data_IF_524851889859
#
_entry.id   IF_524851889859
#
_cell.length_a   1.000
_cell.length_b   1.000
_cell.length_c   1.000
_cell.angle_alpha   90.00
_cell.angle_beta   90.00
_cell.angle_gamma   90.00
#
_symmetry.space_group_name_H-M   'P 1'
#
loop_
_entity.id
_entity.type
_entity.pdbx_description
1 polymer ?
#
# COMPACT_ATOMS: atom_id res chain seq x y z
N UNK A 1 9.15 -13.84 -9.36
CA UNK A 1 9.18 -14.02 -7.86
C UNK A 1 7.76 -12.67 -7.07
N UNK A 2 7.44 -13.71 -6.43
CA UNK A 2 6.34 -12.30 -5.64
C UNK A 2 6.53 -11.89 -4.78
N UNK A 3 6.53 -10.23 -4.95
CA UNK A 3 6.43 -9.04 -3.85
C UNK A 3 5.25 -8.97 -2.64
N UNK A 4 5.52 -9.11 -1.62
CA UNK A 4 4.60 -8.64 -0.37
C UNK A 4 4.69 -7.11 0.34
N UNK A 5 3.95 -6.59 -0.34
CA UNK A 5 4.45 -4.99 -0.05
C UNK A 5 2.86 -4.74 0.90
N UNK A 6 3.02 -3.67 1.81
CA UNK A 6 2.15 -3.67 2.70
C UNK A 6 2.02 -2.07 2.75
N UNK A 7 1.06 -1.55 2.38
CA UNK A 7 0.35 -0.11 2.67
C UNK A 7 -0.74 0.57 3.31
N UNK A 8 -0.79 1.59 4.31
CA UNK A 8 -1.67 1.89 5.11
C UNK A 8 -2.12 2.76 4.79
N UNK A 9 -4.10 3.16 4.85
CA UNK A 9 -5.19 3.64 4.60
C UNK A 9 -5.60 4.18 6.03
N UNK A 10 -5.89 5.00 6.20
CA UNK A 10 -7.05 5.61 7.39
C UNK A 10 -8.19 5.19 7.08
N UNK A 11 -8.91 5.21 8.11
CA UNK A 11 -10.13 4.74 8.45
C UNK A 11 -11.23 5.22 7.43
N UNK A 12 -11.50 6.39 7.63
CA UNK A 12 -12.23 6.95 6.94
C UNK A 12 -12.25 7.19 5.22
N UNK A 13 -10.90 6.19 4.70
CA UNK A 13 -10.85 6.55 3.23
C UNK A 13 -11.65 6.12 1.94
N UNK A 14 -12.16 6.17 1.08
CA UNK A 14 -12.90 5.40 0.08
C UNK A 14 -11.95 3.95 -0.29
N UNK A 15 -12.24 3.14 0.39
CA UNK A 15 -11.57 1.78 -0.05
C UNK A 15 -11.99 1.40 -1.31
N UNK A 16 -12.90 1.63 -2.22
CA UNK A 16 -13.09 0.98 -3.72
C UNK A 16 -11.79 1.87 -4.22
N UNK A 17 -12.48 3.55 -3.85
CA UNK A 17 -11.57 3.77 -4.67
C UNK A 17 -9.66 4.20 -4.88
N UNK A 18 -9.67 3.62 -3.28
CA UNK A 18 -8.03 3.49 -3.11
C UNK A 18 -7.70 2.12 -3.87
N UNK A 19 -8.62 0.64 -3.88
CA UNK A 19 -8.11 -0.41 -4.11
C UNK A 19 -8.38 -0.13 -5.78
N UNK A 20 -9.21 0.31 -6.62
CA UNK A 20 -8.60 0.93 -8.19
C UNK A 20 -7.81 1.77 -8.55
N UNK A 21 -7.08 2.69 -7.54
CA UNK A 21 -5.41 3.10 -7.56
C UNK A 21 -4.42 2.32 -8.06
N UNK A 22 -4.72 1.22 -6.81
CA UNK A 22 -3.56 -0.02 -7.03
C UNK A 22 -3.25 -0.65 -8.20
N UNK A 23 -4.96 -1.11 -8.19
CA UNK A 23 -4.93 -1.45 -9.55
C UNK A 23 -4.40 -1.11 -10.50
N UNK A 24 -4.77 0.13 -11.19
CA UNK A 24 -4.06 1.21 -12.02
C UNK A 24 -2.78 1.31 -11.67
N UNK A 25 -2.10 1.36 -10.70
CA UNK A 25 -0.86 1.24 -10.78
C UNK A 25 -0.05 -0.15 -10.92
N UNK A 26 -0.71 -1.56 -10.63
CA UNK A 26 -0.27 -2.63 -11.03
C UNK A 26 -0.33 -3.19 -12.66
N UNK A 27 -1.45 -2.46 -13.02
CA UNK A 27 -1.58 -2.22 -14.90
C UNK A 27 -0.71 -1.82 -15.52
N UNK A 28 -0.16 -0.71 -14.96
CA UNK A 28 0.63 0.47 -15.74
C UNK A 28 2.10 0.44 -15.61
N UNK A 29 2.35 -0.68 -14.87
CA UNK A 29 3.73 -1.06 -14.01
C UNK A 29 4.48 -1.90 -15.31
N UNK A 30 5.65 -1.54 -15.62
CA UNK A 30 6.42 -2.13 -16.68
C UNK A 30 7.06 -3.28 -15.80
N UNK A 31 7.26 -3.55 -14.70
CA UNK A 31 7.48 -4.76 -13.94
C UNK A 31 6.99 -6.10 -14.09
N UNK A 32 5.57 -5.48 -13.19
CA UNK A 32 4.12 -6.33 -12.93
C UNK A 32 4.29 -7.08 -13.97
N UNK A 33 4.22 -8.48 -13.64
CA UNK A 33 3.43 -9.49 -14.96
C UNK A 33 2.26 -9.48 -14.84
N UNK A 34 1.11 -9.84 -15.88
CA UNK A 34 0.10 -9.62 -15.47
C UNK A 34 -0.64 -11.10 -15.44
N UNK A 35 0.59 -12.26 -15.69
CA UNK A 35 0.24 -13.92 -15.17
C UNK A 35 1.27 -14.46 -14.17
N UNK A 36 1.20 -14.73 -13.24
CA UNK A 36 -0.14 -14.53 -12.25
C UNK A 36 -0.67 -13.29 -11.84
N UNK A 37 -1.96 -13.07 -11.83
CA UNK A 37 -2.72 -12.00 -11.56
C UNK A 37 -2.32 -11.94 -10.21
N UNK A 38 -2.16 -10.45 -10.07
CA UNK A 38 -1.65 -9.31 -8.48
C UNK A 38 -2.88 -9.81 -7.52
N UNK A 39 -2.58 -10.28 -6.47
CA UNK A 39 -3.37 -10.14 -5.27
C UNK A 39 -3.31 -8.48 -4.81
N UNK A 40 -4.49 -8.57 -4.74
CA UNK A 40 -5.10 -6.84 -3.85
C UNK A 40 -5.72 -7.04 -3.22
N UNK A 41 -5.58 -6.96 -1.61
CA UNK A 41 -6.63 -7.28 -1.17
C UNK A 41 -6.29 -6.73 0.38
N UNK A 42 -7.48 -6.08 1.70
CA UNK A 42 -7.32 -6.02 3.28
C UNK A 42 -6.74 -7.12 3.79
N UNK A 43 -5.40 -7.11 4.20
CA UNK A 43 -4.51 -7.79 5.59
C UNK A 43 -4.58 -7.77 6.31
N UNK A 44 -5.40 -6.77 6.98
CA UNK A 44 -5.25 -5.94 8.68
C UNK A 44 -6.00 -5.17 8.99
N UNK A 45 -6.57 -4.99 9.91
CA UNK A 45 -7.31 -3.69 10.34
C UNK A 45 -6.22 -3.67 12.06
N UNK A 46 -5.51 -2.21 11.25
CA UNK A 46 -4.58 -2.21 13.18
C UNK A 46 -5.10 -0.85 13.48
N UNK A 47 -4.47 -0.17 14.67
CA UNK A 47 -5.24 0.35 15.31
C UNK A 47 -5.18 1.93 15.08
N UNK A 48 -4.72 2.02 14.07
CA UNK A 48 -4.96 3.84 13.51
C UNK A 48 -4.80 3.55 11.40
N UNK A 49 -4.92 2.36 10.77
CA UNK A 49 -4.83 2.09 9.52
C UNK A 49 -5.45 0.55 8.99
N UNK A 50 -6.28 0.90 8.19
CA UNK A 50 -6.49 -0.18 7.29
C UNK A 50 -5.02 -0.79 6.46
N UNK A 51 -4.66 -1.77 6.61
CA UNK A 51 -3.52 -2.23 5.77
C UNK A 51 -4.04 -3.14 4.26
N UNK A 52 -3.83 -2.75 3.25
CA UNK A 52 -3.45 -2.84 2.16
C UNK A 52 -2.26 -3.86 1.63
N UNK A 53 -2.59 -5.53 1.57
CA UNK A 53 -1.59 -6.14 0.80
C UNK A 53 -1.80 -5.90 -1.14
N UNK A 54 -0.34 -6.23 -1.09
CA UNK A 54 -0.50 -5.74 -2.77
C UNK A 54 0.62 -7.13 -3.21
N UNK A 55 0.70 -7.93 -3.59
CA UNK A 55 1.24 -8.80 -4.02
C UNK A 55 1.46 -8.89 -5.42
N UNK A 56 1.80 -8.22 -6.44
CA UNK A 56 2.53 -8.56 -7.60
C UNK A 56 3.77 -10.01 -7.44
N UNK A 57 3.63 -10.49 -9.29
CA UNK A 57 4.10 -10.81 -9.27
C UNK A 57 5.72 -10.01 -10.14
N UNK A 58 7.23 -10.22 -10.06
CA UNK A 58 7.60 -9.39 -10.80
C UNK A 58 9.15 -10.16 -11.46
N UNK A 59 9.66 -10.05 -12.16
CA UNK A 59 10.96 -10.89 -12.49
C UNK A 59 11.98 -11.11 -11.50
N UNK A 60 12.76 -12.26 -11.15
CA UNK A 60 13.69 -12.16 -9.93
C UNK A 60 14.96 -10.89 -10.15
N UNK A 61 15.39 -10.71 -11.30
CA UNK A 61 16.09 -9.46 -11.39
C UNK A 61 15.73 -8.09 -11.46
N UNK A 62 14.57 -7.79 -11.39
CA UNK A 62 13.67 -6.88 -11.17
C UNK A 62 12.89 -6.53 -9.73
N UNK A 63 13.32 -7.53 -8.99
CA UNK A 63 12.65 -7.56 -7.74
C UNK A 63 12.71 -6.23 -7.00
N UNK A 64 14.11 -5.92 -6.35
CA UNK A 64 14.33 -4.88 -5.80
C UNK A 64 13.56 -3.16 -6.31
N UNK A 65 14.04 -3.05 -7.99
CA UNK A 65 13.46 -2.02 -8.45
C UNK A 65 12.26 -2.02 -8.26
N UNK A 66 10.99 -3.11 -9.04
CA UNK A 66 9.78 -3.29 -8.65
C UNK A 66 9.65 -2.73 -7.61
N UNK A 67 9.54 -3.19 -6.41
CA UNK A 67 9.58 -3.12 -5.34
C UNK A 67 9.28 -1.09 -4.90
N UNK A 68 10.89 -0.71 -5.00
CA UNK A 68 10.79 0.27 -4.66
C UNK A 68 10.11 1.18 -5.96
N UNK A 69 10.00 1.20 -7.20
CA UNK A 69 9.24 1.88 -8.16
C UNK A 69 7.44 1.72 -7.71
N UNK A 70 6.62 0.71 -6.99
CA UNK A 70 5.51 0.25 -6.92
C UNK A 70 5.56 1.07 -5.50
N UNK A 71 6.14 1.09 -4.70
CA UNK A 71 5.69 2.08 -3.16
C UNK A 71 5.33 3.29 -3.83
N UNK A 72 6.44 3.76 -4.49
CA UNK A 72 6.99 5.41 -4.62
C UNK A 72 5.42 5.36 -5.74
N UNK A 73 5.15 4.83 -6.71
CA UNK A 73 4.08 5.13 -7.56
C UNK A 73 2.85 4.91 -7.12
N UNK A 74 2.88 4.21 -5.98
CA UNK A 74 1.32 3.60 -4.82
C UNK A 74 1.02 4.90 -3.67
N UNK A 75 1.97 5.68 -2.89
CA UNK A 75 2.04 6.82 -2.66
C UNK A 75 1.62 8.27 -3.31
N UNK A 76 2.16 8.70 -4.56
CA UNK A 76 2.35 9.50 -5.67
C UNK A 76 0.53 8.98 -6.10
N UNK A 77 0.09 8.38 -6.42
CA UNK A 77 -1.48 7.57 -6.92
C UNK A 77 -2.34 8.01 -5.45
N UNK A 78 -2.14 7.63 -4.10
CA UNK A 78 -2.88 8.28 -3.02
C UNK A 78 -2.92 9.76 -2.76
N UNK A 79 -2.08 10.34 -3.27
CA UNK A 79 -1.71 11.58 -2.63
C UNK A 79 -2.69 12.69 -4.06
N UNK A 80 -2.51 12.17 -5.33
CA UNK A 80 -3.46 12.64 -6.35
C UNK A 80 -4.71 12.36 -5.87
N UNK A 81 -4.77 11.32 -5.79
CA UNK A 81 -6.61 10.86 -5.10
C UNK A 81 -6.72 10.98 -3.92
N UNK A 82 -6.80 11.67 -3.43
CA UNK A 82 -6.66 12.33 -1.55
C UNK A 82 -6.91 11.36 -1.13
N UNK A 83 -6.21 10.17 -1.56
CA UNK A 83 -6.38 9.16 -0.05
C UNK A 83 -5.48 9.10 1.23
N UNK A 84 -6.21 9.46 2.08
CA UNK A 84 -5.30 9.67 3.62
C UNK A 84 -4.22 8.42 4.10
N UNK A 85 -3.11 8.85 4.05
CA UNK A 85 -2.06 8.01 4.79
C UNK A 85 -2.03 8.27 5.66
N UNK A 86 -2.40 7.28 6.87
CA UNK A 86 -1.95 7.60 8.50
C UNK A 86 -0.62 7.80 8.74
N UNK A 87 -0.36 9.20 9.44
CA UNK A 87 1.19 9.17 10.35
C UNK A 87 1.24 8.22 11.50
N UNK A 88 2.32 8.09 11.47
CA UNK A 88 2.79 6.99 12.92
C UNK A 88 2.40 7.94 14.12
N UNK A 89 1.37 7.35 14.74
CA UNK A 89 0.85 7.58 15.80
C UNK A 89 2.17 8.16 17.15
N UNK A 90 2.57 8.84 17.55
CA UNK A 90 3.44 8.76 19.39
C UNK A 90 2.53 9.08 20.06
N UNK A 91 2.29 7.96 20.93
CA UNK A 91 1.23 8.42 22.01
C UNK A 91 2.30 8.99 23.25
N UNK A 92 1.79 10.24 23.35
CA UNK A 92 2.10 10.85 24.76
C UNK A 92 1.50 10.24 25.82
N UNK A 93 1.84 9.25 26.39
CA UNK A 93 1.50 9.20 27.89
C UNK A 93 1.82 10.40 28.90
N UNK A 94 0.75 11.20 29.01
CA UNK A 94 1.70 11.71 30.12
C UNK A 94 0.90 10.89 31.67
N UNK A 95 1.74 10.50 32.37
CA UNK A 95 2.06 10.36 33.39
C UNK A 95 1.89 11.07 34.81
N UNK A 96 0.89 11.76 35.12
CA UNK A 96 0.39 12.67 36.25
C UNK A 96 1.00 11.93 37.32
N UNK A 97 2.24 12.43 37.82
CA UNK A 97 2.47 11.99 38.94
C UNK A 97 1.83 12.27 40.32
N UNK A 98 1.28 11.27 41.02
CA UNK A 98 0.56 11.73 42.43
C UNK A 98 2.00 11.56 43.50
#
# INVERSE_FOLDING_TARGET
>A
RQLHLKVGVAYGTNLNETMGLVRQVLEGSAYVLKEPIPLVGISMLGDSAIIISVCPWVKVDDYETAQAELYQTIVERFQDGRVAIPLPQREVRLVSGS
#
